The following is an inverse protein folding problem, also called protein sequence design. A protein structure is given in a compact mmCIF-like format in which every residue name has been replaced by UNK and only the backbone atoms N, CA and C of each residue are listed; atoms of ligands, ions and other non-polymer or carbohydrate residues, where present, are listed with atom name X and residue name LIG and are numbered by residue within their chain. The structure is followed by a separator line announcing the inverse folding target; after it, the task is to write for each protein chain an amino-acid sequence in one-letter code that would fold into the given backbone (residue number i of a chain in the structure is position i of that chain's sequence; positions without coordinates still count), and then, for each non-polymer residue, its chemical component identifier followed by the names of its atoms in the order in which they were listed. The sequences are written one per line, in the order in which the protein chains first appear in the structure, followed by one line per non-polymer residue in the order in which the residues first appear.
data_IF_696623158908
#
_entry.id   IF_696623158908
#
_cell.length_a   1.000
_cell.length_b   1.000
_cell.length_c   1.000
_cell.angle_alpha   90.00
_cell.angle_beta   90.00
_cell.angle_gamma   90.00
#
_symmetry.space_group_name_H-M   'P 1'
#
loop_
_entity.id
_entity.type
_entity.pdbx_description
1 polymer ?
#
# COMPACT_ATOMS: atom_id res chain seq x y z
N UNK A 1 -7.13 9.58 8.29
CA UNK A 1 -5.90 8.77 7.43
C UNK A 1 -5.99 8.67 6.36
N UNK A 2 -5.13 7.73 5.90
CA UNK A 2 -5.00 8.25 4.01
C UNK A 2 -4.23 6.83 3.89
N UNK A 3 -5.28 5.93 2.49
CA UNK A 3 -4.77 5.04 1.87
C UNK A 3 -4.28 5.01 0.81
N UNK A 4 -2.97 4.43 0.06
CA UNK A 4 -2.46 5.00 -1.02
C UNK A 4 -2.40 3.45 -1.58
N UNK A 5 -1.88 3.05 -2.82
CA UNK A 5 -1.41 1.89 -3.79
C UNK A 5 -0.50 2.27 -4.54
N UNK A 6 0.56 1.85 -4.56
CA UNK A 6 1.59 1.92 -4.85
C UNK A 6 1.56 0.93 -6.22
N UNK A 7 1.35 1.19 -7.92
CA UNK A 7 0.87 0.43 -9.14
C UNK A 7 2.01 0.32 -9.44
N UNK A 8 2.88 -1.02 -10.08
CA UNK A 8 3.46 -1.30 -11.43
C UNK A 8 2.68 -2.02 -12.48
N UNK A 9 2.82 -1.49 -13.41
CA UNK A 9 2.31 -1.94 -14.44
C UNK A 9 2.99 -2.53 -16.03
N UNK A 10 3.26 -4.18 -16.42
CA UNK A 10 3.76 -4.38 -17.44
C UNK A 10 3.16 -4.75 -18.26
N UNK A 11 3.27 -3.51 -19.55
CA UNK A 11 2.23 -3.70 -20.27
C UNK A 11 2.29 -4.20 -21.80
N UNK A 12 1.18 -5.24 -22.03
CA UNK A 12 1.29 -6.03 -22.99
C UNK A 12 1.82 -5.59 -24.24
N UNK A 13 2.40 -6.26 -25.05
CA UNK A 13 3.16 -5.42 -26.11
C UNK A 13 2.31 -5.23 -27.39
N UNK A 14 1.54 -6.06 -27.43
CA UNK A 14 -0.02 -5.66 -28.63
C UNK A 14 -0.81 -4.42 -27.77
N UNK A 15 -0.66 -4.16 -26.40
CA UNK A 15 -1.62 -2.84 -26.17
C UNK A 15 -0.80 -1.71 -26.22
N UNK A 16 0.70 -1.44 -26.58
CA UNK A 16 1.52 -0.21 -26.55
C UNK A 16 1.48 0.81 -25.35
N UNK A 17 2.53 1.54 -25.00
CA UNK A 17 3.14 1.82 -24.05
C UNK A 17 2.04 3.09 -23.73
N UNK A 18 2.03 4.09 -25.55
CA UNK A 18 1.43 5.55 -25.40
C UNK A 18 -0.26 5.05 -25.19
N UNK A 19 -0.76 3.79 -25.27
CA UNK A 19 -2.04 4.10 -25.15
C UNK A 19 -2.19 3.36 -23.53
N UNK A 20 -1.51 2.74 -22.87
CA UNK A 20 -1.91 2.74 -21.48
C UNK A 20 -1.61 3.62 -20.54
N UNK A 21 -0.33 5.17 -21.23
CA UNK A 21 -0.12 6.18 -20.53
C UNK A 21 -1.48 7.09 -20.39
N UNK A 22 -2.15 6.97 -21.85
CA UNK A 22 -3.52 7.64 -21.86
C UNK A 22 -4.67 7.01 -20.87
N UNK A 23 -4.93 6.30 -20.82
CA UNK A 23 -5.79 5.44 -19.77
C UNK A 23 -5.33 6.20 -18.11
N UNK A 24 -3.90 6.10 -18.02
CA UNK A 24 -3.62 6.53 -16.97
C UNK A 24 -3.65 7.82 -16.60
N UNK A 25 -3.79 8.65 -17.51
CA UNK A 25 -4.20 10.17 -17.49
C UNK A 25 -5.97 10.08 -17.06
N UNK A 26 -6.45 9.63 -18.27
CA UNK A 26 -7.66 9.37 -17.57
C UNK A 26 -8.20 8.82 -16.32
N UNK A 27 -8.08 8.02 -15.42
CA UNK A 27 -8.08 7.37 -14.35
C UNK A 27 -7.74 8.38 -13.24
N UNK A 28 -7.25 9.92 -13.66
CA UNK A 28 -6.44 10.85 -12.59
C UNK A 28 -5.49 10.16 -11.78
N UNK A 29 -4.91 9.32 -12.65
CA UNK A 29 -3.33 8.77 -11.73
C UNK A 29 -1.89 10.12 -11.61
N UNK A 30 -1.97 10.19 -10.66
CA UNK A 30 -0.77 11.18 -9.73
C UNK A 30 1.07 10.62 -10.00
N UNK A 31 1.74 11.00 -10.24
CA UNK A 31 3.28 10.80 -10.07
C UNK A 31 3.55 9.67 -11.14
N UNK A 32 3.05 9.21 -12.11
CA UNK A 32 3.09 8.38 -13.46
C UNK A 32 4.45 8.64 -14.13
N UNK A 33 5.40 7.45 -13.88
CA UNK A 33 6.81 7.08 -14.63
C UNK A 33 6.71 5.85 -15.28
N UNK A 34 7.73 5.82 -16.49
CA UNK A 34 7.28 4.85 -17.44
C UNK A 34 8.62 4.75 -18.01
N UNK A 35 9.05 3.29 -18.40
CA UNK A 35 10.17 2.85 -19.34
C UNK A 35 9.80 1.96 -20.47
N UNK A 36 9.94 2.82 -21.42
CA UNK A 36 9.63 2.33 -22.73
C UNK A 36 10.13 1.04 -23.25
N UNK A 37 11.60 0.85 -22.94
CA UNK A 37 12.02 -0.81 -23.21
C UNK A 37 11.70 -1.47 -21.97
N UNK A 38 11.11 -1.74 -20.79
CA UNK A 38 10.60 -2.50 -20.38
C UNK A 38 9.20 -2.37 -20.13
N UNK A 39 8.38 -1.40 -20.92
CA UNK A 39 7.27 -1.03 -20.80
C UNK A 39 6.70 -1.32 -19.87
N UNK A 40 7.22 -0.62 -18.75
CA UNK A 40 6.74 -0.62 -17.86
C UNK A 40 5.76 0.83 -17.09
N UNK A 41 4.74 1.12 -16.42
CA UNK A 41 3.98 2.04 -15.91
C UNK A 41 4.53 1.74 -14.20
N UNK A 42 4.56 2.28 -13.71
CA UNK A 42 5.06 3.04 -12.18
C UNK A 42 3.95 4.34 -11.67
N UNK A 43 3.06 3.76 -11.04
CA UNK A 43 2.14 5.04 -10.32
C UNK A 43 1.82 5.37 -8.80
N UNK A 44 1.74 6.53 -8.58
CA UNK A 44 1.22 6.15 -7.59
C UNK A 44 -0.59 6.69 -6.86
N UNK A 45 -1.38 6.00 -6.40
CA UNK A 45 -2.89 6.09 -6.58
C UNK A 45 -3.13 6.21 -4.89
N UNK A 46 -4.18 7.38 -4.68
CA UNK A 46 -4.20 7.93 -3.51
C UNK A 46 -5.61 8.57 -3.76
N UNK A 47 -6.87 8.61 -2.70
CA UNK A 47 -8.09 8.82 -2.60
C UNK A 47 -9.14 7.30 -3.19
N UNK A 48 -9.62 7.73 -3.75
CA UNK A 48 -10.49 6.21 -4.35
C UNK A 48 -9.95 5.36 -5.24
N UNK A 49 -8.96 4.20 -4.02
CA UNK A 49 -7.95 3.48 -4.77
C UNK A 49 -8.65 2.11 -5.20
N UNK A 50 -10.24 2.03 -5.44
CA UNK A 50 -11.00 0.91 -5.86
C UNK A 50 -11.53 1.70 -6.99
N UNK A 51 -11.99 2.38 -7.43
CA UNK A 51 -12.35 3.20 -8.16
C UNK A 51 -11.22 3.55 -9.90
N UNK A 52 -10.03 3.70 -9.02
CA UNK A 52 -8.56 4.12 -9.98
C UNK A 52 -7.95 2.93 -10.42
N UNK A 53 -8.20 1.43 -9.31
CA UNK A 53 -7.57 0.69 -10.00
C UNK A 53 -8.61 -0.01 -11.01
N UNK A 54 -10.05 -0.07 -10.60
CA UNK A 54 -10.66 -0.71 -11.69
C UNK A 54 -10.69 0.06 -13.36
N UNK A 55 -10.69 1.61 -12.74
CA UNK A 55 -9.93 1.93 -14.46
C UNK A 55 -9.03 1.54 -14.67
N UNK A 56 -7.71 1.57 -14.14
CA UNK A 56 -6.97 0.69 -14.54
C UNK A 56 -6.77 -0.19 -14.97
N UNK A 57 -7.61 -1.08 -15.21
CA UNK A 57 -8.09 -2.60 -15.25
C UNK A 57 -8.13 -2.44 -16.68
N UNK A 58 -8.65 -1.69 -17.57
CA UNK A 58 -8.52 -1.28 -18.83
C UNK A 58 -7.23 -1.97 -19.73
N UNK A 59 -6.31 -1.43 -19.28
CA UNK A 59 -5.02 -1.73 -19.64
C UNK A 59 -4.51 -3.10 -19.81
N UNK A 60 -4.25 -3.66 -20.82
CA UNK A 60 -3.97 -5.30 -21.08
C UNK A 60 -2.48 -5.35 -20.47
N UNK A 61 -2.11 -6.10 -19.56
CA UNK A 61 -1.12 -6.15 -18.82
C UNK A 61 -0.68 -6.72 -17.43
N UNK A 62 -0.11 -7.02 -16.81
CA UNK A 62 0.50 -7.64 -15.57
C UNK A 62 0.41 -6.39 -14.34
N UNK A 63 -0.36 -6.57 -13.48
CA UNK A 63 -0.19 -5.72 -12.45
C UNK A 63 0.28 -6.33 -11.18
N UNK A 64 1.38 -5.12 -10.57
CA UNK A 64 1.73 -5.76 -9.08
C UNK A 64 1.37 -4.45 -8.24
N UNK A 65 0.60 -4.34 -7.19
CA UNK A 65 0.04 -3.58 -6.34
C UNK A 65 0.24 -3.77 -4.78
N UNK A 66 0.94 -2.59 -4.22
CA UNK A 66 1.03 -2.35 -2.76
C UNK A 66 0.39 -1.44 -2.30
N UNK A 67 -0.43 -2.37 -1.32
CA UNK A 67 -1.69 -1.45 -0.94
C UNK A 67 -1.13 -0.71 0.51
N UNK A 68 -1.32 0.43 0.91
CA UNK A 68 -0.67 1.16 2.14
C UNK A 68 -1.62 1.97 3.01
N UNK A 69 -1.81 1.85 4.00
CA UNK A 69 -2.59 2.79 4.91
C UNK A 69 -1.37 3.65 5.61
N UNK A 70 -1.49 4.89 5.67
CA UNK A 70 -1.01 5.59 7.05
C UNK A 70 -1.15 6.10 7.87
N UNK A 71 -1.01 5.89 8.94
CA UNK A 71 -1.85 6.58 10.28
C UNK A 71 -0.95 7.09 10.78
N UNK A 72 -1.33 8.73 11.64
CA UNK A 72 -0.95 9.24 12.54
C UNK A 72 -1.91 9.11 14.05
N UNK A 73 -0.78 8.67 15.11
CA UNK A 73 -1.54 8.06 16.20
C UNK A 73 -0.68 9.27 17.18
N UNK A 74 -1.16 9.87 18.29
CA UNK A 74 -0.33 10.86 19.52
C UNK A 74 0.64 10.25 20.25
N UNK A 75 0.85 9.07 20.10
CA UNK A 75 1.97 8.38 20.78
C UNK A 75 2.43 6.90 20.37
N UNK A 76 3.69 6.49 20.00
CA UNK A 76 4.22 5.59 19.53
C UNK A 76 5.10 4.53 20.96
N UNK A 77 4.22 4.46 21.53
CA UNK A 77 4.30 3.53 22.69
C UNK A 77 3.36 2.02 22.57
N UNK A 78 4.39 0.97 23.62
CA UNK A 78 3.52 -0.47 23.45
C UNK A 78 1.74 -0.50 24.11
N UNK A 79 1.78 0.50 24.90
CA UNK A 79 0.28 0.09 25.72
C UNK A 79 -0.78 1.22 24.31
N UNK A 80 -0.54 2.25 23.35
CA UNK A 80 -1.07 2.65 22.08
C UNK A 80 -1.04 1.17 20.89
N UNK A 81 0.21 0.59 20.60
CA UNK A 81 0.12 -0.38 19.91
C UNK A 81 -1.16 -1.55 20.08
N UNK A 82 -0.58 -1.83 21.83
CA UNK A 82 -1.56 -3.32 21.99
C UNK A 82 -3.34 -2.45 22.35
N UNK A 83 -3.43 -1.73 21.90
CA UNK A 83 -4.85 -1.10 22.29
C UNK A 83 -5.49 -0.75 20.78
N UNK A 84 -4.86 -0.77 19.41
CA UNK A 84 -4.72 -1.07 18.19
C UNK A 84 -4.91 -2.65 18.16
N UNK A 85 -4.54 -4.08 18.96
CA UNK A 85 -5.07 -4.51 18.63
C UNK A 85 -3.33 -5.67 18.22
N UNK A 86 -2.32 -4.72 18.16
CA UNK A 86 -0.94 -4.90 17.37
C UNK A 86 -0.59 -6.06 18.02
N UNK A 87 -0.50 -7.49 17.44
CA UNK A 87 0.31 -8.60 18.25
C UNK A 87 2.04 -8.33 17.63
N UNK A 88 2.69 -7.55 18.68
CA UNK A 88 4.19 -7.38 18.76
C UNK A 88 5.05 -8.53 17.61
N UNK A 89 5.74 -7.91 16.61
CA UNK A 89 6.60 -9.00 16.30
C UNK A 89 7.66 -9.80 16.91
N UNK A 90 8.41 -10.74 17.09
CA UNK A 90 9.10 -11.22 17.48
C UNK A 90 10.62 -10.77 17.48
N UNK A 91 11.10 -10.30 18.76
CA UNK A 91 12.83 -9.36 18.74
C UNK A 91 13.58 -10.51 18.36
N UNK A 92 13.47 -11.80 18.49
CA UNK A 92 14.17 -12.80 18.05
C UNK A 92 15.23 -12.51 16.80
N UNK A 93 14.38 -12.25 15.53
CA UNK A 93 15.65 -12.48 14.20
C UNK A 93 16.31 -11.02 13.98
N UNK A 94 17.44 -11.66 13.35
CA UNK A 94 18.23 -10.31 12.67
C UNK A 94 17.56 -9.89 11.63
N UNK A 95 16.68 -8.99 11.76
CA UNK A 95 15.93 -8.26 10.53
C UNK A 95 15.00 -7.26 10.87
N UNK A 96 15.01 -5.87 10.57
CA UNK A 96 14.63 -4.95 10.20
C UNK A 96 14.11 -4.47 11.46
N UNK A 97 14.30 -3.13 11.84
CA UNK A 97 13.67 -2.42 13.04
C UNK A 97 12.73 -1.53 13.02
N UNK A 98 11.83 -1.74 12.05
CA UNK A 98 11.10 -0.84 11.45
C UNK A 98 9.46 -1.68 11.66
N UNK A 99 9.84 -3.11 11.78
CA UNK A 99 8.52 -4.11 12.07
C UNK A 99 7.82 -3.80 13.30
N UNK A 100 6.68 -3.13 13.95
CA UNK A 100 6.57 -3.31 15.15
C UNK A 100 5.81 -4.68 15.52
N UNK A 101 5.04 -4.98 14.87
CA UNK A 101 3.80 -5.89 14.91
C UNK A 101 2.94 -6.38 13.58
N UNK A 102 1.46 -7.32 14.03
CA UNK A 102 0.81 -7.50 12.95
C UNK A 102 -0.99 -7.27 13.56
N UNK A 103 -1.33 -7.05 12.86
CA UNK A 103 -3.04 -7.33 13.07
C UNK A 103 -3.38 -8.01 12.34
N UNK A 104 -4.81 -9.31 12.69
CA UNK A 104 -5.33 -9.97 11.93
C UNK A 104 -6.95 -9.81 11.82
N UNK A 105 -7.17 -9.54 11.04
CA UNK A 105 -8.72 -9.21 10.40
C UNK A 105 -9.19 -9.84 9.24
N UNK A 106 -10.66 -10.33 9.34
CA UNK A 106 -11.05 -10.88 8.37
C UNK A 106 -10.00 -11.74 7.06
N UNK A 107 -9.27 -13.12 8.24
CA UNK A 107 -8.12 -13.30 7.58
C UNK A 107 -7.40 -13.31 6.68
N UNK A 108 -7.19 -11.30 6.95
CA UNK A 108 -6.05 -11.29 6.30
C UNK A 108 -4.90 -10.36 7.79
N UNK A 109 -4.15 -10.74 6.98
CA UNK A 109 -2.30 -10.33 7.94
C UNK A 109 -2.34 -9.20 7.38
N UNK A 110 -2.05 -8.17 8.32
CA UNK A 110 -1.94 -6.53 7.92
C UNK A 110 -0.62 -6.28 9.04
N UNK A 111 0.89 -5.99 8.33
CA UNK A 111 1.55 -5.60 9.08
C UNK A 111 1.99 -4.17 9.49
N UNK A 112 2.01 -4.00 10.99
CA UNK A 112 2.21 -2.54 11.49
C UNK A 112 4.11 -2.37 10.94
N UNK A 113 4.24 -1.16 10.38
CA UNK A 113 5.71 -0.34 10.63
C UNK A 113 5.64 0.77 11.10
N UNK A 114 6.98 1.07 11.65
CA UNK A 114 7.15 2.47 11.21
C UNK A 114 7.70 3.25 10.36
N UNK A 115 7.65 4.21 10.05
CA UNK A 115 8.08 5.19 9.38
C UNK A 115 8.78 5.90 9.71
N UNK A 116 9.81 6.83 9.14
CA UNK A 116 10.77 8.08 9.23
C UNK A 116 9.90 9.07 10.03
N UNK A 117 8.77 9.30 9.75
CA UNK A 117 8.14 10.46 10.39
C UNK A 117 7.52 9.79 12.03
N UNK A 118 7.59 10.69 12.65
CA UNK A 118 7.65 10.74 14.43
C UNK A 118 6.41 10.09 14.56
N UNK A 119 5.72 9.63 15.13
CA UNK A 119 4.13 9.04 15.74
C UNK A 119 3.44 8.28 14.11
N UNK A 120 3.84 8.25 12.96
CA UNK A 120 3.45 7.87 11.59
C UNK A 120 3.89 6.73 11.59
N UNK A 121 2.56 5.46 11.77
CA UNK A 121 2.86 4.37 11.57
C UNK A 121 2.54 3.89 9.93
N UNK A 122 3.12 2.83 8.84
CA UNK A 122 2.46 2.11 7.96
C UNK A 122 2.16 1.17 8.08
N UNK A 123 0.83 0.55 7.48
CA UNK A 123 -0.33 -0.96 8.10
C UNK A 123 0.04 -1.25 6.23
N UNK A 124 0.39 -1.72 6.28
CA UNK A 124 0.33 -3.11 4.99
C UNK A 124 -0.12 -4.75 4.81
N UNK A 125 -1.09 -4.93 3.75
CA UNK A 125 -2.01 -6.14 3.65
C UNK A 125 -0.87 -7.05 3.13
N UNK A 126 -0.78 -7.85 3.81
CA UNK A 126 0.24 -9.53 3.64
C UNK A 126 -0.65 -10.54 2.07
N UNK A 127 -0.04 -11.04 1.12
CA UNK A 127 -0.40 -11.82 0.36
C UNK A 127 -1.20 -12.79 1.27
N UNK A 128 -0.46 -13.59 2.12
CA UNK A 128 -0.78 -14.71 3.37
C UNK A 128 -1.63 -14.34 4.72
N UNK A 129 -2.84 -15.18 4.60
CA UNK A 129 -3.44 -15.27 6.09
C UNK A 129 -2.50 -15.60 7.01
N UNK A 130 -1.14 -15.46 7.38
CA UNK A 130 -0.43 -16.20 8.48
C UNK A 130 0.72 -15.16 8.28
N UNK A 131 1.12 -14.77 9.38
CA UNK A 131 2.13 -13.78 10.08
C UNK A 131 3.44 -14.62 10.13
N UNK A 132 3.64 -14.27 8.99
CA UNK A 132 5.61 -15.47 8.66
C UNK A 132 7.00 -14.31 10.04
N UNK A 133 7.54 -15.38 10.20
CA UNK A 133 8.48 -15.04 11.05
C UNK A 133 9.49 -13.62 10.27
N UNK A 134 9.64 -14.03 9.09
CA UNK A 134 10.37 -13.14 8.18
C UNK A 134 9.73 -12.30 7.34
N UNK A 135 9.75 -11.15 7.19
CA UNK A 135 8.94 -10.18 5.99
C UNK A 135 9.79 -10.24 4.86
N UNK A 136 9.42 -10.37 3.82
CA UNK A 136 10.03 -10.35 2.84
C UNK A 136 8.82 -8.65 1.91
N UNK A 137 9.58 -7.93 0.71
CA UNK A 137 8.84 -7.16 0.31
C UNK A 137 8.27 -7.95 -0.93
N UNK A 138 8.19 -8.61 -1.51
CA UNK A 138 7.50 -9.20 -2.23
C UNK A 138 5.97 -9.54 -1.33
N UNK A 139 6.12 -10.31 -0.34
CA UNK A 139 4.85 -10.46 0.27
C UNK A 139 3.64 -9.69 0.62
N UNK A 140 4.50 -8.54 0.33
CA UNK A 140 3.55 -7.36 0.29
C UNK A 140 2.56 -7.30 -1.20
N UNK A 141 3.14 -7.76 -2.05
CA UNK A 141 2.62 -7.11 -3.44
C UNK A 141 1.44 -8.25 -3.99
N UNK A 142 0.55 -7.36 -4.31
CA UNK A 142 -0.70 -8.28 -5.05
C UNK A 142 -0.54 -8.07 -6.30
N UNK A 143 0.02 -9.34 -7.14
CA UNK A 143 0.06 -10.25 -7.95
C UNK A 143 -1.36 -10.17 -9.04
N UNK A 144 -1.57 -9.79 -10.16
CA UNK A 144 -2.29 -10.05 -11.33
C UNK A 144 -2.23 -9.72 -12.30
N UNK A 145 -3.21 -10.34 -13.30
CA UNK A 145 -3.36 -10.12 -14.71
C UNK A 145 -4.43 -8.53 -14.43
N UNK A 146 -4.50 -7.70 -15.62
CA UNK A 146 -5.76 -6.83 -16.00
C UNK A 146 -7.02 -7.32 -15.43
N UNK A 147 -7.90 -8.77 -16.05
CA UNK A 147 -8.77 -9.50 -16.10
C UNK A 147 -8.70 -9.98 -14.54
N UNK A 148 -8.54 -9.92 -13.49
CA UNK A 148 -7.94 -10.19 -12.43
C UNK A 148 -7.36 -9.47 -11.15
N UNK A 149 -7.39 -8.08 -11.43
CA UNK A 149 -6.82 -7.05 -10.65
C UNK A 149 -7.33 -6.93 -9.46
N UNK A 150 -8.72 -6.72 -10.06
CA UNK A 150 -9.65 -5.41 -9.01
C UNK A 150 -9.83 -6.62 -8.26
N UNK A 151 -10.65 -7.82 -8.46
CA UNK A 151 -11.22 -9.03 -7.57
C UNK A 151 -9.98 -9.01 -6.54
N UNK A 152 -8.43 -9.22 -6.83
CA UNK A 152 -7.96 -9.62 -5.75
C UNK A 152 -7.47 -8.86 -4.79
N UNK A 153 -7.55 -7.04 -5.01
CA UNK A 153 -6.79 -6.30 -4.11
C UNK A 153 -8.70 -6.11 -3.40
N UNK A 154 -9.42 -6.25 -3.46
CA UNK A 154 -10.77 -5.75 -2.95
C UNK A 154 -10.53 -6.31 -1.41
N UNK A 155 -10.19 -7.77 -1.54
CA UNK A 155 -10.41 -7.86 0.30
C UNK A 155 -9.45 -7.36 1.15
N UNK A 156 -8.23 -7.54 0.54
CA UNK A 156 -6.71 -6.42 1.11
C UNK A 156 -7.74 -5.25 1.63
N UNK A 157 -8.14 -4.41 0.61
CA UNK A 157 -8.41 -3.00 0.48
C UNK A 157 -9.53 -2.62 1.56
N UNK A 158 -10.63 -3.50 1.48
CA UNK A 158 -11.95 -3.59 2.26
C UNK A 158 -11.47 -4.01 4.19
N UNK A 159 -10.06 -4.83 4.35
CA UNK A 159 -9.45 -5.23 5.05
C UNK A 159 -9.18 -3.58 5.81
N UNK A 160 -7.85 -3.15 4.88
CA UNK A 160 -7.00 -1.65 5.43
C UNK A 160 -8.54 -0.68 5.71
N UNK A 161 -9.23 -0.29 4.43
CA UNK A 161 -10.68 0.96 4.55
C UNK A 161 -11.25 0.58 6.36
N UNK A 162 -11.57 -1.54 7.04
CA UNK A 162 -12.31 -1.18 7.65
C UNK A 162 -11.15 -1.16 9.29
N UNK A 163 -9.89 -1.23 9.36
CA UNK A 163 -8.84 -1.15 9.79
C UNK A 163 -8.93 0.16 10.11
N UNK A 164 -8.87 0.99 8.96
CA UNK A 164 -9.08 2.36 9.30
C UNK A 164 -9.66 3.28 10.20
N UNK A 165 -11.10 2.86 9.73
CA UNK A 165 -12.29 3.10 10.43
C UNK A 165 -12.19 2.51 12.13
N UNK A 166 -11.88 1.51 12.40
CA UNK A 166 -11.33 1.05 13.88
C UNK A 166 -10.62 1.85 14.28
N UNK A 167 -9.40 2.48 13.25
CA UNK A 167 -8.48 2.85 14.32
C UNK A 167 -8.86 4.57 13.89
N UNK A 168 -9.92 5.18 13.76
CA UNK A 168 -10.63 6.34 13.69
C UNK A 168 -11.98 6.39 14.91
N UNK A 169 -12.69 5.59 14.76
CA UNK A 169 -13.27 5.60 16.22
C UNK A 169 -12.71 4.84 17.66
N UNK A 170 -11.90 4.31 17.30
CA UNK A 170 -11.56 3.65 18.82
C UNK A 170 -10.61 4.28 19.58
N UNK A 171 -9.98 5.44 19.05
CA UNK A 171 -9.62 6.25 19.82
C UNK A 171 -9.47 7.89 20.05
N UNK A 172 -9.45 8.41 21.34
CA UNK A 172 -9.33 9.59 21.72
C UNK A 172 -7.96 9.85 21.24
N UNK A 173 -7.50 9.23 21.09
CA UNK A 173 -5.31 9.33 20.72
C UNK A 173 -5.11 9.15 19.26
N UNK A 174 -6.00 9.35 18.03
CA UNK A 174 -5.09 9.66 16.79
C UNK A 174 -5.37 11.42 16.91
N UNK A 175 -4.18 12.26 16.92
CA UNK A 175 -4.30 13.41 16.73
C UNK A 175 -5.20 13.77 15.91
N UNK A 176 -6.38 14.60 16.46
CA UNK A 176 -7.76 15.47 15.17
C UNK A 176 -6.58 16.92 15.00
N UNK A 177 -5.63 16.72 14.32
CA UNK A 177 -4.85 17.80 13.22
C UNK A 177 -4.42 16.91 11.71
N UNK A 178 -5.73 16.82 11.22
CA UNK A 178 -5.19 16.99 9.73
C UNK A 178 -4.94 18.07 9.24
N UNK A 179 -3.71 18.00 9.16
CA UNK A 179 -2.60 19.02 7.98
C UNK A 179 -2.12 18.75 7.91
N UNK A 180 -1.80 18.18 6.71
CA UNK A 180 -0.20 18.10 5.87
C UNK A 180 0.34 16.09 6.27
N UNK A 181 -0.19 15.31 5.95
CA UNK A 181 0.61 14.19 5.57
C UNK A 181 0.26 14.11 3.93
N UNK A 182 1.55 15.06 3.14
CA UNK A 182 1.83 15.13 2.57
C UNK A 182 2.69 13.95 1.79
N UNK A 183 2.38 13.66 0.66
CA UNK A 183 3.04 12.08 -0.28
C UNK A 183 4.15 12.11 -0.22
N UNK A 184 4.95 11.83 -0.02
CA UNK A 184 6.70 11.92 0.05
C UNK A 184 6.95 10.96 -1.92
N UNK A 185 7.62 11.66 -2.39
CA UNK A 185 8.32 10.87 -3.39
C UNK A 185 9.08 10.00 -3.35
N UNK A 186 8.90 8.65 -3.68
CA UNK A 186 9.81 7.36 -4.14
C UNK A 186 9.69 7.34 -5.36
N UNK A 187 10.08 8.30 -6.25
CA UNK A 187 10.36 7.81 -7.42
C UNK A 187 11.98 7.84 -7.26
N UNK A 188 12.56 6.60 -7.28
CA UNK A 188 14.10 6.26 -7.83
C UNK A 188 14.31 6.54 -9.38
N UNK A 189 14.36 7.78 -9.71
CA UNK A 189 15.22 8.72 -10.54
C UNK A 189 16.69 7.26 -11.12
N UNK A 190 16.09 6.45 -11.88
CA UNK A 190 17.34 6.24 -12.77
C UNK A 190 17.54 7.58 -13.30
N UNK A 191 18.97 8.24 -13.24
CA UNK A 191 19.63 9.11 -14.04
C UNK A 191 20.22 7.97 -14.93
N UNK A 192 20.87 8.14 -15.99
CA UNK A 192 21.16 7.71 -16.56
C UNK A 192 23.18 8.92 -17.01
N UNK A 193 24.12 8.39 -16.33
CA UNK A 193 24.71 9.56 -17.01
C UNK A 193 25.55 8.89 -18.23
#
# INVERSE_FOLDING_TARGET
MMIQAVVDIDVGVEYGLAKALRICKECGLEKIASDSIKRTIHTLISGDVEEKIKCLSRIAGFFTVDLRLFVKLCSLDRKTLKSLGVVPYPKTTVGTSRVLGYVMMDGTTCVVEKTSKNNVVLIRALKSSSAPLIIEPSMYLIQAYNTEITEKILKPLRTLKSLGERLENAIPRVCKQTSNLEPQRALIHFSLE
#
